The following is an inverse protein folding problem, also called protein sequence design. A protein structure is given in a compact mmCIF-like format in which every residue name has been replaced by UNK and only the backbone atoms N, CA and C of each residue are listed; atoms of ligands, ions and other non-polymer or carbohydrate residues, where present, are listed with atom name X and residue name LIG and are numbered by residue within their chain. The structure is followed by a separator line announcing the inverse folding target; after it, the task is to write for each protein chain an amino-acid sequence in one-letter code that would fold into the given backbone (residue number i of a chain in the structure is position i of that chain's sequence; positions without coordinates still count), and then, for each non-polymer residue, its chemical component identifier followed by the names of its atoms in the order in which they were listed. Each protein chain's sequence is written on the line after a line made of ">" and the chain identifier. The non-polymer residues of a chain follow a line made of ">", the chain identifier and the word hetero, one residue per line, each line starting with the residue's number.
data_IF_314410519702
#
_entry.id   IF_314410519702
#
_cell.length_a   1.000
_cell.length_b   1.000
_cell.length_c   1.000
_cell.angle_alpha   90.00
_cell.angle_beta   90.00
_cell.angle_gamma   90.00
#
_symmetry.space_group_name_H-M   'P 1'
#
loop_
_entity.id
_entity.type
_entity.pdbx_description
1 polymer ?
#
# COMPACT_ATOMS: atom_id res chain seq x y z
N UNK A 1 -20.21 38.92 -1.90
CA UNK A 1 -18.86 38.79 -0.66
C UNK A 1 -18.64 39.87 -0.94
N UNK A 2 -17.74 41.17 -0.13
CA UNK A 2 -17.18 42.00 -0.45
C UNK A 2 -15.49 41.32 -0.24
N UNK A 3 -14.50 42.20 -1.27
CA UNK A 3 -13.16 41.39 -1.13
C UNK A 3 -12.49 41.36 0.59
N UNK A 4 -12.80 41.89 1.21
CA UNK A 4 -12.10 41.61 2.19
C UNK A 4 -12.69 40.41 3.39
N UNK A 5 -14.17 40.12 2.72
CA UNK A 5 -14.54 39.03 3.60
C UNK A 5 -13.92 38.32 3.13
N UNK A 6 -13.53 37.90 1.85
CA UNK A 6 -13.07 37.42 0.77
C UNK A 6 -11.65 36.74 1.41
N UNK A 7 -11.03 37.91 1.43
CA UNK A 7 -9.72 37.60 2.46
C UNK A 7 -9.65 37.67 3.46
N UNK A 8 -10.74 37.46 4.35
CA UNK A 8 -10.70 36.45 5.63
C UNK A 8 -11.19 35.51 5.56
N UNK A 9 -12.16 34.82 4.90
CA UNK A 9 -11.99 33.52 4.60
C UNK A 9 -10.80 32.62 3.75
N UNK A 10 -10.16 33.27 3.17
CA UNK A 10 -9.02 32.69 2.48
C UNK A 10 -7.89 32.32 4.10
N UNK A 11 -7.72 33.65 4.54
CA UNK A 11 -6.73 33.28 5.67
C UNK A 11 -7.44 32.05 6.66
N UNK A 12 -8.41 31.91 6.63
CA UNK A 12 -9.14 31.17 7.71
C UNK A 12 -8.83 29.52 7.39
N UNK A 13 -8.64 29.64 5.92
CA UNK A 13 -8.79 28.07 5.04
C UNK A 13 -7.22 27.74 5.32
N UNK A 14 -5.98 28.70 4.95
CA UNK A 14 -5.05 28.63 5.31
C UNK A 14 -4.08 28.18 6.73
N UNK A 15 -4.71 29.13 7.43
CA UNK A 15 -4.45 28.46 8.69
C UNK A 15 -5.36 27.24 9.50
N UNK A 16 -6.07 27.03 9.01
CA UNK A 16 -6.87 25.47 9.30
C UNK A 16 -5.48 24.23 8.61
N UNK A 17 -5.16 24.55 7.45
CA UNK A 17 -4.27 23.92 6.67
C UNK A 17 -2.49 24.15 7.40
N UNK A 18 -2.29 25.11 7.73
CA UNK A 18 -1.07 25.49 8.10
C UNK A 18 -0.88 25.10 9.35
N UNK A 19 -1.73 24.73 10.25
CA UNK A 19 -1.76 23.90 12.03
C UNK A 19 -1.45 22.31 11.61
N UNK A 20 -1.48 22.09 10.72
CA UNK A 20 -1.51 20.60 10.61
C UNK A 20 0.10 20.24 10.26
N UNK A 21 0.64 21.43 9.44
CA UNK A 21 2.27 21.68 9.12
C UNK A 21 3.08 20.78 10.18
N UNK A 22 4.18 19.87 10.00
CA UNK A 22 5.24 19.10 11.29
C UNK A 22 5.62 20.28 11.52
N UNK A 23 6.12 21.63 10.82
CA UNK A 23 7.20 22.68 11.35
C UNK A 23 6.73 24.21 11.76
N UNK A 24 5.28 23.80 11.98
CA UNK A 24 4.39 24.47 12.62
C UNK A 24 4.92 25.25 13.36
N UNK A 25 5.06 27.17 13.50
CA UNK A 25 5.74 27.36 14.52
C UNK A 25 7.49 28.20 14.32
N UNK A 26 7.68 27.01 13.72
CA UNK A 26 8.92 27.41 13.24
C UNK A 26 9.69 28.07 11.83
N UNK A 27 8.35 28.12 11.19
CA UNK A 27 8.37 28.33 9.33
C UNK A 27 7.11 29.85 10.03
N UNK A 28 7.75 30.36 8.76
CA UNK A 28 7.72 31.53 8.63
C UNK A 28 5.57 31.88 7.78
N UNK A 29 4.80 32.00 9.08
CA UNK A 29 3.11 32.22 8.66
C UNK A 29 3.48 33.03 7.69
N UNK A 30 3.53 34.62 7.10
CA UNK A 30 4.01 35.35 6.83
C UNK A 30 4.14 34.72 4.91
N UNK A 31 5.55 34.54 4.82
CA UNK A 31 5.63 33.55 3.76
C UNK A 31 4.69 32.25 3.30
N UNK A 32 4.70 31.56 4.15
CA UNK A 32 3.66 30.22 3.66
C UNK A 32 2.42 30.90 3.24
N UNK A 33 1.98 31.97 3.78
CA UNK A 33 0.44 32.67 3.71
C UNK A 33 0.55 33.80 2.13
N UNK A 34 1.83 34.21 1.87
CA UNK A 34 1.71 34.59 0.46
C UNK A 34 1.86 33.62 -0.59
N UNK A 35 2.74 32.67 -0.28
CA UNK A 35 2.41 31.51 -1.33
C UNK A 35 1.07 30.76 -1.86
N UNK A 36 0.15 31.20 -0.08
CA UNK A 36 -1.32 30.32 -0.70
C UNK A 36 -1.90 31.51 -1.06
N UNK A 37 -1.75 32.34 -1.09
CA UNK A 37 -2.50 33.40 -1.68
C UNK A 37 -2.27 33.57 -3.39
N UNK A 38 -0.83 33.18 -3.93
CA UNK A 38 -0.42 32.84 -5.11
C UNK A 38 -0.86 31.94 -5.68
N UNK A 39 -1.58 30.97 -4.59
CA UNK A 39 -2.75 29.32 -5.53
C UNK A 39 -4.12 30.22 -6.08
N UNK A 40 -4.62 29.30 -7.47
CA UNK A 40 -5.80 29.40 -7.60
C UNK A 40 -6.59 28.93 -6.54
N UNK A 41 -8.00 28.98 -5.88
CA UNK A 41 -8.73 28.34 -5.15
C UNK A 41 -8.95 26.54 -5.64
N UNK A 42 -9.22 26.54 -6.63
CA UNK A 42 -8.77 24.89 -6.87
C UNK A 42 -7.38 23.98 -6.46
N UNK A 43 -6.41 25.14 -6.71
CA UNK A 43 -4.61 24.37 -6.16
C UNK A 43 -5.07 24.55 -4.46
N UNK A 44 -5.35 25.49 -3.78
CA UNK A 44 -5.51 25.48 -2.43
C UNK A 44 -6.29 24.37 -2.21
N UNK A 45 -8.00 24.05 -2.84
CA UNK A 45 -8.33 22.95 -2.15
C UNK A 45 -7.64 21.30 -2.80
N UNK A 46 -7.07 21.25 -3.46
CA UNK A 46 -6.05 20.06 -3.98
C UNK A 46 -4.38 19.89 -2.61
N UNK A 47 -4.23 21.24 -2.30
CA UNK A 47 -3.08 21.78 -1.53
C UNK A 47 -3.81 20.70 -0.03
N UNK A 48 -4.92 21.06 0.26
CA UNK A 48 -5.45 21.20 1.76
C UNK A 48 -5.72 19.13 1.60
N UNK A 49 -6.78 19.02 0.43
CA UNK A 49 -7.20 17.34 0.96
C UNK A 49 -5.98 16.63 0.64
N UNK A 50 -5.24 16.93 -0.12
CA UNK A 50 -3.53 15.92 -0.31
C UNK A 50 -2.75 16.16 0.64
N UNK A 51 -2.60 16.98 1.64
CA UNK A 51 -2.42 17.26 2.51
C UNK A 51 -1.96 16.17 4.01
N UNK A 52 -2.60 15.29 4.33
CA UNK A 52 -2.35 14.20 4.80
C UNK A 52 -1.82 13.17 4.01
N UNK A 53 -1.75 12.48 2.70
CA UNK A 53 -1.78 11.54 1.61
C UNK A 53 -0.32 12.45 1.55
N UNK A 54 0.29 13.81 1.56
CA UNK A 54 1.69 14.26 1.08
C UNK A 54 2.60 13.63 2.16
N UNK A 55 1.91 14.22 3.64
CA UNK A 55 2.73 13.62 4.84
C UNK A 55 3.01 11.82 5.25
N UNK A 56 2.02 11.37 4.99
CA UNK A 56 1.85 9.58 4.63
C UNK A 56 3.02 9.60 3.74
N UNK A 57 2.54 9.72 2.26
CA UNK A 57 3.96 9.44 1.32
C UNK A 57 5.63 9.65 1.52
N UNK A 58 5.69 11.17 2.27
CA UNK A 58 6.94 10.99 2.96
C UNK A 58 7.32 10.26 4.09
N UNK A 59 6.43 9.78 4.98
CA UNK A 59 6.81 9.03 6.23
C UNK A 59 7.35 7.69 5.72
N UNK A 60 6.47 7.58 4.86
CA UNK A 60 6.71 5.42 4.20
C UNK A 60 7.80 5.54 3.59
N UNK A 61 8.58 6.41 2.86
CA UNK A 61 9.68 6.77 2.63
C UNK A 61 10.95 6.90 3.77
N UNK A 62 10.10 6.94 4.88
CA UNK A 62 11.52 6.95 5.80
C UNK A 62 11.82 8.95 5.84
N UNK A 63 11.35 9.75 5.33
CA UNK A 63 11.66 10.71 5.49
C UNK A 63 10.59 11.68 6.54
N UNK A 64 11.39 12.59 7.35
CA UNK A 64 10.35 13.47 8.17
C UNK A 64 10.34 14.80 7.21
N UNK A 65 9.44 15.41 6.85
CA UNK A 65 9.27 16.92 6.31
C UNK A 65 9.75 17.67 7.05
N UNK A 66 10.90 18.34 6.64
CA UNK A 66 11.40 19.06 7.59
C UNK A 66 11.37 20.69 7.27
N UNK A 67 10.71 20.90 6.00
CA UNK A 67 11.12 22.19 4.92
C UNK A 67 9.53 22.57 5.16
N UNK A 68 10.14 24.36 5.43
CA UNK A 68 8.83 25.18 5.44
C UNK A 68 7.06 25.14 4.35
N UNK A 69 5.96 25.33 4.86
CA UNK A 69 4.41 25.17 4.75
C UNK A 69 4.91 25.69 2.94
N UNK A 70 5.68 27.10 2.68
CA UNK A 70 6.00 28.06 1.86
C UNK A 70 6.10 27.24 0.26
N UNK A 71 7.39 26.49 0.53
CA UNK A 71 7.81 25.23 0.07
C UNK A 71 7.30 24.58 -0.53
N UNK A 72 6.22 23.64 0.30
CA UNK A 72 4.50 22.89 -0.23
C UNK A 72 4.09 23.48 -1.23
N UNK A 73 3.50 24.46 -0.65
CA UNK A 73 2.60 25.48 -1.76
C UNK A 73 3.23 26.12 -3.15
N UNK A 74 4.68 26.58 -2.53
CA UNK A 74 5.32 27.27 -3.79
C UNK A 74 5.55 25.97 -5.27
N UNK A 75 6.35 24.85 -4.69
CA UNK A 75 6.71 23.99 -5.46
C UNK A 75 5.40 22.57 -5.74
N UNK A 76 3.96 23.13 -5.10
CA UNK A 76 2.90 22.40 -5.44
C UNK A 76 3.25 20.78 -5.17
N UNK A 77 4.09 20.04 -3.97
CA UNK A 77 4.52 18.99 -3.93
C UNK A 77 3.53 18.17 -3.55
N UNK A 78 2.41 18.42 -3.61
CA UNK A 78 0.76 17.19 -3.76
C UNK A 78 0.82 16.71 -5.23
N UNK A 79 1.29 17.54 -6.53
CA UNK A 79 1.46 16.45 -7.40
C UNK A 79 2.11 15.93 -7.34
N UNK A 80 3.08 15.29 -6.57
CA UNK A 80 4.28 14.00 -6.86
C UNK A 80 3.58 13.29 -6.15
N UNK A 81 2.29 13.51 -5.65
CA UNK A 81 1.84 11.99 -4.35
C UNK A 81 1.20 11.70 -5.39
N UNK A 82 1.66 10.41 -5.46
CA UNK A 82 0.47 9.01 -6.48
C UNK A 82 -0.61 9.57 -6.27
N UNK A 83 -1.77 8.94 -6.81
CA UNK A 83 -3.29 8.66 -7.19
C UNK A 83 -3.98 7.89 -6.35
N UNK A 84 -4.81 8.03 -5.61
CA UNK A 84 -5.37 7.36 -4.80
C UNK A 84 -4.85 8.13 -3.51
N UNK A 85 -3.93 8.30 -2.98
CA UNK A 85 -3.64 9.52 -1.83
C UNK A 85 -4.36 10.41 -1.14
N UNK A 86 -5.43 11.06 -2.01
CA UNK A 86 -6.40 12.07 -1.25
C UNK A 86 -6.91 11.29 -0.03
N UNK A 87 -6.68 12.22 0.94
CA UNK A 87 -7.31 12.08 2.30
C UNK A 87 -6.60 10.64 2.94
N UNK A 88 -5.81 10.55 2.70
CA UNK A 88 -4.92 9.76 3.73
C UNK A 88 -5.29 9.57 5.44
N UNK A 89 -5.97 8.49 5.72
CA UNK A 89 -6.73 8.71 7.03
C UNK A 89 -8.34 7.64 6.77
N UNK A 90 -8.56 7.59 5.25
CA UNK A 90 -9.71 6.68 4.57
C UNK A 90 -9.48 5.48 4.53
N UNK A 91 -10.32 4.46 4.16
CA UNK A 91 -10.14 3.38 3.70
C UNK A 91 -10.39 3.55 2.02
N UNK A 92 -10.09 2.70 0.56
CA UNK A 92 -10.62 2.86 -0.56
C UNK A 92 -11.10 1.83 -0.55
N UNK A 93 -11.85 1.36 -1.40
CA UNK A 93 -12.21 0.11 -2.24
C UNK A 93 -11.57 -0.09 -3.57
N UNK A 94 -10.64 -1.17 -2.91
CA UNK A 94 -9.53 -1.66 -4.09
C UNK A 94 -10.31 -2.66 -5.27
N UNK A 95 -9.80 -2.54 -6.25
CA UNK A 95 -10.65 -3.61 -7.41
C UNK A 95 -9.46 -4.45 -7.29
N UNK A 96 -10.68 -6.04 -7.54
CA UNK A 96 -9.51 -7.54 -7.36
C UNK A 96 -8.48 -7.15 -8.43
N UNK A 97 -7.79 -8.02 -8.12
CA UNK A 97 -5.84 -8.39 -9.02
C UNK A 97 -5.46 -6.74 -9.27
N UNK A 98 -5.88 -5.53 -8.62
CA UNK A 98 -5.29 -4.41 -8.20
C UNK A 98 -4.21 -4.17 -7.99
N UNK A 99 -3.33 -2.87 -7.80
CA UNK A 99 -2.39 -2.94 -7.05
C UNK A 99 -2.90 -2.18 -5.41
N UNK A 100 -3.62 -1.82 -5.53
CA UNK A 100 -4.17 -1.59 -3.59
C UNK A 100 -4.49 -2.99 -2.99
N UNK A 101 -5.32 -4.02 -3.76
CA UNK A 101 -5.53 -5.01 -3.75
C UNK A 101 -4.44 -6.20 -3.41
N UNK A 102 -3.71 -6.05 -4.49
CA UNK A 102 -2.55 -6.76 -4.04
C UNK A 102 -1.53 -6.32 -3.25
N UNK A 103 -1.60 -5.00 -2.59
CA UNK A 103 -0.45 -4.54 -1.44
C UNK A 103 -1.13 -5.02 -0.70
N UNK A 104 -2.50 -5.25 -0.08
CA UNK A 104 -3.32 -5.86 0.78
C UNK A 104 -3.14 -7.15 0.73
N UNK A 105 -2.83 -7.67 0.03
CA UNK A 105 -2.65 -9.40 -0.28
C UNK A 105 -1.39 -9.78 0.29
N UNK A 106 -0.27 -8.74 0.08
CA UNK A 106 1.23 -8.89 0.64
C UNK A 106 1.12 -8.41 2.15
N UNK A 107 0.41 -7.56 2.70
CA UNK A 107 0.36 -7.26 3.73
C UNK A 107 -0.20 -8.60 4.59
N UNK A 108 -1.51 -9.56 4.52
CA UNK A 108 -1.66 -10.29 5.20
C UNK A 108 -0.92 -11.54 4.73
N UNK A 109 0.18 -11.61 3.64
CA UNK A 109 1.13 -12.69 3.73
C UNK A 109 2.37 -12.52 4.50
N UNK A 110 2.65 -11.45 5.03
CA UNK A 110 3.61 -10.75 5.85
C UNK A 110 3.20 -11.67 7.46
N UNK A 111 1.88 -11.89 7.55
CA UNK A 111 1.51 -11.97 8.38
C UNK A 111 2.37 -13.66 8.86
N UNK A 112 3.02 -14.24 10.30
CA UNK A 112 2.94 -15.33 10.59
C UNK A 112 2.14 -16.69 9.92
N UNK A 113 2.51 -17.36 9.68
CA UNK A 113 1.94 -18.44 9.01
C UNK A 113 0.97 -19.04 10.65
N UNK A 114 -0.42 -19.35 10.00
CA UNK A 114 -1.06 -20.32 11.15
C UNK A 114 -0.83 -21.79 11.45
N UNK A 115 -0.74 -22.06 13.07
CA UNK A 115 -0.64 -22.92 13.10
C UNK A 115 -1.12 -24.61 12.12
N UNK A 116 -0.87 -25.08 11.64
CA UNK A 116 -1.33 -25.91 11.27
C UNK A 116 -1.09 -27.29 11.73
N UNK A 117 -2.52 -27.85 11.29
CA UNK A 117 -2.36 -29.38 11.94
C UNK A 117 -1.56 -30.23 11.67
N UNK A 118 -0.96 -31.15 12.60
CA UNK A 118 -0.18 -32.72 12.07
C UNK A 118 -0.33 -33.16 10.72
N UNK A 119 0.57 -33.75 9.92
CA UNK A 119 0.56 -34.75 8.91
C UNK A 119 -0.34 -35.75 9.29
N UNK A 120 -1.23 -36.34 8.50
CA UNK A 120 -2.51 -37.25 8.51
C UNK A 120 -1.27 -38.71 8.52
N UNK A 121 -2.11 -39.82 8.84
CA UNK A 121 -1.17 -41.01 9.05
C UNK A 121 -1.07 -41.65 7.43
N UNK A 122 -2.28 -41.15 6.65
CA UNK A 122 -1.83 -41.85 4.89
C UNK A 122 -0.83 -40.74 4.65
N UNK A 123 -0.71 -39.35 4.66
CA UNK A 123 0.90 -38.76 4.46
C UNK A 123 1.84 -38.57 5.27
N UNK A 124 1.75 -39.11 6.09
CA UNK A 124 2.96 -40.45 7.22
C UNK A 124 3.64 -41.16 5.93
N UNK A 125 2.57 -42.06 5.48
CA UNK A 125 2.88 -43.30 4.95
C UNK A 125 3.19 -42.50 3.17
N UNK A 126 2.87 -41.50 2.54
CA UNK A 126 3.00 -41.85 1.57
C UNK A 126 5.04 -41.40 1.42
N UNK A 127 4.89 -40.06 2.71
CA UNK A 127 6.30 -39.93 2.62
C UNK A 127 7.49 -41.23 3.07
N UNK A 128 6.36 -41.69 4.06
CA UNK A 128 7.72 -43.17 4.33
C UNK A 128 8.28 -44.08 3.11
N UNK A 129 7.12 -44.40 2.22
CA UNK A 129 7.09 -45.04 0.56
C UNK A 129 7.71 -43.93 -0.50
N UNK A 130 8.12 -43.05 -0.10
CA UNK A 130 8.75 -41.97 -1.18
C UNK A 130 8.44 -41.47 -2.03
N UNK A 131 6.96 -41.41 -2.16
CA UNK A 131 6.28 -40.80 -3.25
C UNK A 131 5.77 -39.51 -2.71
N UNK A 132 5.88 -38.91 -1.76
CA UNK A 132 6.03 -37.35 -1.40
C UNK A 132 7.00 -37.20 -0.30
N UNK A 133 7.52 -35.98 -0.72
CA UNK A 133 8.85 -34.85 -0.17
C UNK A 133 7.78 -34.67 0.91
N UNK A 134 8.70 -34.60 2.66
CA UNK A 134 7.93 -34.02 3.75
C UNK A 134 8.14 -32.39 3.46
N UNK A 135 8.85 -31.85 2.57
CA UNK A 135 8.84 -30.41 2.89
C UNK A 135 8.30 -29.71 1.89
N UNK A 136 8.02 -30.11 0.57
CA UNK A 136 6.85 -29.83 -0.19
C UNK A 136 5.23 -30.18 -0.15
N UNK A 137 5.26 -30.97 0.66
CA UNK A 137 4.07 -31.15 1.02
C UNK A 137 3.66 -30.37 1.95
N UNK A 138 4.49 -29.71 3.52
CA UNK A 138 4.33 -28.93 4.34
C UNK A 138 3.88 -27.76 3.85
N UNK A 139 4.81 -27.06 2.90
CA UNK A 139 4.42 -25.93 2.32
C UNK A 139 3.41 -25.85 1.10
N UNK A 140 2.91 -27.39 0.55
CA UNK A 140 1.81 -27.04 -0.14
C UNK A 140 0.18 -26.72 1.35
N UNK A 141 0.63 -27.54 1.90
CA UNK A 141 -0.09 -27.37 3.42
C UNK A 141 -0.09 -26.21 3.80
N UNK A 142 1.11 -25.11 4.29
CA UNK A 142 0.79 -23.97 4.16
C UNK A 142 0.15 -23.00 3.48
N UNK A 143 0.49 -23.72 1.92
CA UNK A 143 -0.27 -22.46 1.20
C UNK A 143 -1.71 -22.50 1.48
N UNK A 144 -2.25 -23.63 1.53
CA UNK A 144 -4.15 -23.92 1.65
C UNK A 144 -4.82 -23.73 2.51
N UNK A 145 -3.63 -23.31 3.99
CA UNK A 145 -4.31 -23.50 5.94
C UNK A 145 -3.36 -22.23 6.37
N UNK A 146 -2.47 -21.79 6.01
CA UNK A 146 -1.88 -20.99 6.60
C UNK A 146 -1.63 -19.87 6.82
N UNK A 147 -2.54 -19.06 5.62
CA UNK A 147 -3.26 -17.71 5.39
C UNK A 147 -4.38 -17.85 4.94
N UNK A 148 -5.32 -18.38 6.10
CA UNK A 148 -6.69 -18.26 5.67
C UNK A 148 -7.50 -16.69 5.41
N UNK A 149 -6.69 -15.60 5.84
CA UNK A 149 -7.26 -14.25 5.48
C UNK A 149 -7.09 -14.25 3.70
N UNK A 150 -5.77 -14.71 3.27
CA UNK A 150 -5.84 -14.39 2.10
C UNK A 150 -6.07 -15.54 1.01
N UNK A 151 -6.38 -16.94 2.00
CA UNK A 151 -7.16 -17.80 1.47
C UNK A 151 -8.82 -17.30 0.88
N UNK A 152 -9.45 -16.48 2.18
CA UNK A 152 -10.63 -16.10 1.82
C UNK A 152 -10.42 -14.88 0.90
N UNK A 153 -9.73 -14.42 0.66
CA UNK A 153 -9.53 -12.87 -0.33
C UNK A 153 -9.24 -13.68 -1.55
N UNK A 154 -8.68 -14.64 -2.06
CA UNK A 154 -8.98 -15.23 -3.34
C UNK A 154 -9.72 -15.49 -3.64
N UNK A 155 -10.78 -16.70 -2.61
CA UNK A 155 -11.85 -17.16 -3.02
C UNK A 155 -13.30 -15.92 -3.31
N UNK A 156 -12.95 -15.05 -2.65
CA UNK A 156 -13.71 -14.04 -2.96
C UNK A 156 -13.56 -13.36 -4.41
N UNK A 157 -12.33 -13.50 -4.95
CA UNK A 157 -11.84 -12.69 -6.13
C UNK A 157 -12.37 -13.71 -7.20
N UNK A 158 -12.61 -14.85 -6.93
CA UNK A 158 -12.58 -15.77 -8.18
C UNK A 158 -14.97 -15.99 -7.99
N UNK A 159 -15.43 -15.99 -6.70
CA UNK A 159 -16.69 -15.98 -6.62
C UNK A 159 -17.43 -14.37 -7.33
N UNK A 160 -16.95 -13.16 -6.66
CA UNK A 160 -17.25 -12.26 -6.70
C UNK A 160 -16.18 -11.23 -7.51
N UNK A 161 -15.47 -11.22 -8.89
CA UNK A 161 -14.60 -10.63 -8.92
C UNK A 161 -14.59 -8.91 -9.17
N UNK A 162 -15.90 -8.54 -9.00
CA UNK A 162 -16.37 -7.18 -9.30
C UNK A 162 -16.55 -6.46 -7.80
N UNK A 163 -16.58 -7.28 -6.71
CA UNK A 163 -17.20 -6.42 -5.54
C UNK A 163 -15.54 -5.75 -4.84
N UNK A 164 -13.99 -6.55 -5.54
CA UNK A 164 -12.95 -5.33 -4.81
C UNK A 164 -12.94 -5.46 -3.29
N UNK A 165 -12.21 -5.04 -2.42
CA UNK A 165 -12.10 -5.21 -1.67
C UNK A 165 -11.70 -3.47 -0.27
N UNK A 166 -12.13 -3.76 0.75
CA UNK A 166 -11.94 -2.05 1.51
C UNK A 166 -10.83 -2.26 1.91
N UNK A 167 -9.67 -1.40 1.66
CA UNK A 167 -7.69 -1.58 1.81
C UNK A 167 -7.84 0.10 2.82
N UNK A 168 -6.78 0.06 3.33
CA UNK A 168 -6.52 1.03 4.04
C UNK A 168 -5.45 2.16 3.48
N UNK A 169 -5.98 3.25 3.39
CA UNK A 169 -5.36 4.52 2.56
C UNK A 169 -4.27 4.43 2.52
N UNK A 170 -3.43 3.50 3.59
CA UNK A 170 -1.60 3.60 4.44
C UNK A 170 -1.04 1.69 2.96
N UNK A 171 -2.08 1.21 3.47
CA UNK A 171 -1.80 0.06 2.84
C UNK A 171 -1.93 0.25 0.97
N UNK A 172 -2.71 1.02 0.85
CA UNK A 172 -2.73 1.44 -0.72
C UNK A 172 -1.92 1.91 -1.42
N UNK A 173 -1.30 2.89 -0.52
CA UNK A 173 0.16 3.89 -0.55
C UNK A 173 0.97 3.06 -0.93
N UNK A 174 1.34 2.06 -0.18
CA UNK A 174 2.27 0.71 -0.59
C UNK A 174 2.40 0.21 -1.87
N UNK A 175 1.12 0.09 -2.02
CA UNK A 175 0.97 -0.55 -3.48
C UNK A 175 1.28 1.18 -4.60
N UNK A 176 0.87 1.74 -4.68
CA UNK A 176 1.26 2.92 -5.60
C UNK A 176 2.51 2.48 -6.39
N UNK A 177 3.67 2.27 -6.11
CA UNK A 177 4.66 1.73 -7.09
C UNK A 177 4.82 0.44 -7.97
N UNK A 178 4.01 -0.53 -7.34
CA UNK A 178 4.02 -1.72 -7.64
C UNK A 178 3.75 -1.48 -9.22
N UNK A 179 4.86 -2.95 -10.08
CA UNK A 179 4.77 -2.96 -11.20
C UNK A 179 3.80 -3.66 -11.93
N UNK A 180 3.01 -3.53 -13.18
CA UNK A 180 2.13 -4.59 -13.70
C UNK A 180 3.12 -6.04 -14.58
N UNK A 181 2.54 -6.69 -13.93
CA UNK A 181 3.85 -8.35 -14.20
C UNK A 181 2.40 -9.36 -15.48
N UNK A 182 3.26 -9.66 -16.18
CA UNK A 182 1.99 -10.23 -17.44
C UNK A 182 1.72 -11.63 -16.78
N UNK A 183 0.58 -12.08 -16.58
CA UNK A 183 0.37 -13.80 -16.07
C UNK A 183 1.09 -14.45 -17.47
N UNK A 184 1.91 -15.35 -16.65
CA UNK A 184 2.83 -16.76 -17.55
C UNK A 184 4.05 -15.94 -18.03
N UNK A 185 4.35 -15.21 -18.03
CA UNK A 185 5.52 -14.40 -18.42
C UNK A 185 6.69 -14.69 -16.98
N UNK A 186 7.86 -14.46 -17.61
CA UNK A 186 8.85 -14.72 -16.61
C UNK A 186 9.16 -14.24 -15.44
N UNK A 187 8.79 -12.53 -15.09
CA UNK A 187 8.62 -12.05 -13.90
C UNK A 187 7.40 -12.97 -13.22
N UNK A 188 6.27 -13.47 -13.97
CA UNK A 188 5.30 -14.17 -13.29
C UNK A 188 6.03 -15.60 -12.55
N UNK A 189 6.64 -16.18 -13.51
CA UNK A 189 7.01 -17.38 -13.03
C UNK A 189 8.33 -17.21 -11.54
N UNK A 190 8.88 -16.28 -11.77
CA UNK A 190 9.72 -15.88 -10.35
C UNK A 190 9.12 -15.33 -9.36
N UNK A 191 7.69 -14.85 -9.43
CA UNK A 191 7.11 -14.36 -8.26
C UNK A 191 6.41 -16.13 -7.66
N UNK A 192 5.83 -16.44 -8.70
CA UNK A 192 5.10 -18.06 -8.67
C UNK A 192 6.14 -18.60 -7.47
N UNK A 193 7.71 -18.98 -8.02
CA UNK A 193 8.55 -19.68 -7.70
C UNK A 193 8.72 -19.01 -5.94
N UNK A 194 9.05 -17.55 -5.94
CA UNK A 194 9.02 -17.22 -4.35
C UNK A 194 8.06 -17.39 -3.90
N UNK A 195 7.20 -17.41 -4.28
CA UNK A 195 5.87 -17.89 -3.42
C UNK A 195 5.88 -19.14 -2.62
N UNK A 196 5.92 -20.42 -3.99
CA UNK A 196 6.25 -21.51 -3.56
C UNK A 196 7.67 -21.90 -2.61
N UNK A 197 8.35 -21.38 -2.51
CA UNK A 197 9.35 -21.33 -1.81
C UNK A 197 9.02 -21.01 -0.53
N UNK A 198 8.34 -20.02 -0.08
CA UNK A 198 7.40 -19.26 0.81
C UNK A 198 6.86 -20.47 1.75
N UNK A 199 6.19 -21.66 0.76
CA UNK A 199 4.99 -22.00 1.42
C UNK A 199 3.73 -20.71 1.49
N UNK A 200 3.65 -19.87 0.38
CA UNK A 200 2.34 -18.72 0.21
C UNK A 200 1.73 -19.07 -0.23
N UNK A 201 0.35 -19.37 -0.18
CA UNK A 201 -0.79 -19.25 -1.53
C UNK A 201 -0.31 -18.37 -2.40
N UNK A 202 0.00 -18.81 -3.84
CA UNK A 202 -0.58 -18.08 -4.45
C UNK A 202 -1.65 -17.36 -5.42
N UNK A 203 -1.85 -16.40 -6.39
CA UNK A 203 -2.69 -15.99 -7.07
C UNK A 203 -3.91 -17.07 -7.32
N UNK A 204 -5.53 -17.38 -7.20
CA UNK A 204 -6.07 -18.19 -7.55
C UNK A 204 -6.22 -18.04 -9.43
N UNK A 205 -7.33 -18.88 -9.71
CA UNK A 205 -7.33 -18.78 -11.52
C UNK A 205 -8.59 -17.18 -11.50
N UNK A 206 -7.44 -16.41 -12.37
CA UNK A 206 -8.00 -15.00 -12.62
C UNK A 206 -8.81 -14.55 -13.92
N UNK A 207 -9.30 -15.70 -14.88
CA UNK A 207 -10.07 -15.91 -16.00
C UNK A 207 -9.32 -15.26 -17.00
N UNK A 208 -9.18 -13.43 -17.18
CA UNK A 208 -9.76 -13.16 -18.72
C UNK A 208 -8.09 -12.08 -18.46
N UNK A 209 -7.84 -12.08 -17.06
CA UNK A 209 -6.97 -10.82 -16.36
C UNK A 209 -5.13 -11.36 -17.11
N UNK A 210 -5.00 -10.25 -17.49
CA UNK A 210 -3.40 -10.91 -18.17
C UNK A 210 -2.50 -9.97 -17.23
N UNK A 211 -2.54 -9.27 -16.42
CA UNK A 211 -1.80 -7.93 -15.94
C UNK A 211 -2.17 -7.91 -14.48
N UNK A 212 -1.08 -8.30 -13.37
CA UNK A 212 -1.45 -8.27 -12.12
C UNK A 212 -0.27 -7.29 -12.07
N UNK A 213 -0.26 -7.11 -10.43
CA UNK A 213 1.02 -5.93 -9.93
C UNK A 213 1.49 -6.48 -8.56
N UNK A 214 2.39 -6.40 -8.39
CA UNK A 214 3.69 -7.03 -7.94
C UNK A 214 4.75 -5.64 -7.19
N UNK A 215 5.17 -6.17 -5.92
CA UNK A 215 6.56 -5.03 -5.80
C UNK A 215 7.18 -4.86 -6.91
N UNK A 216 8.12 -3.46 -6.78
CA UNK A 216 8.71 -3.65 -8.12
C UNK A 216 10.19 -4.15 -7.94
N UNK A 217 10.75 -4.85 -8.67
CA UNK A 217 11.83 -5.90 -8.98
C UNK A 217 12.89 -4.98 -9.04
N UNK A 218 13.08 -4.06 -9.99
CA UNK A 218 14.34 -2.91 -10.19
C UNK A 218 15.35 -3.85 -11.06
N UNK A 219 16.44 -4.21 -10.31
CA UNK A 219 17.30 -4.65 -10.72
C UNK A 219 17.67 -6.09 -9.68
N UNK A 220 17.03 -6.79 -9.18
CA UNK A 220 16.58 -7.23 -7.60
C UNK A 220 15.93 -8.35 -7.96
N UNK A 221 15.63 -9.31 -6.78
CA UNK A 221 14.83 -10.61 -7.19
C UNK A 221 13.54 -10.11 -6.52
N UNK A 222 12.60 -11.29 -6.60
CA UNK A 222 11.06 -11.24 -5.81
C UNK A 222 11.56 -10.96 -4.04
N UNK A 223 12.64 -11.57 -3.55
CA UNK A 223 12.58 -11.73 -2.20
C UNK A 223 13.27 -10.12 -1.72
N UNK A 224 13.86 -9.90 -2.34
CA UNK A 224 14.69 -8.53 -2.27
C UNK A 224 13.52 -7.34 -2.41
N UNK A 225 12.81 -7.70 -2.97
CA UNK A 225 11.07 -6.39 -2.94
C UNK A 225 10.50 -6.64 -2.09
N UNK A 226 10.47 -7.71 -1.66
CA UNK A 226 9.31 -8.57 -0.36
C UNK A 226 10.17 -7.51 0.84
N UNK A 227 11.18 -7.56 0.79
CA UNK A 227 11.91 -7.06 2.01
C UNK A 227 11.39 -5.62 2.10
N UNK A 228 11.81 -5.14 0.78
CA UNK A 228 11.38 -3.73 0.97
C UNK A 228 10.22 -3.04 1.15
N UNK A 229 9.15 -3.58 0.33
CA UNK A 229 7.53 -3.52 0.86
C UNK A 229 7.58 -3.82 2.41
N UNK A 230 7.84 -5.16 2.88
CA UNK A 230 7.90 -5.46 4.17
C UNK A 230 8.26 -4.28 5.06
N UNK A 231 9.43 -3.67 4.84
CA UNK A 231 10.46 -2.53 5.54
C UNK A 231 9.46 -1.25 5.51
N UNK A 232 8.62 -0.85 4.53
CA UNK A 232 7.85 0.28 4.50
C UNK A 232 6.50 -0.18 5.26
N UNK A 233 5.96 -1.25 5.18
CA UNK A 233 4.96 -1.53 6.16
C UNK A 233 4.92 -1.56 7.16
N UNK A 234 6.25 -2.07 8.06
CA UNK A 234 6.81 -2.38 9.50
C UNK A 234 6.22 -0.62 9.98
N UNK A 235 7.46 0.19 9.17
CA UNK A 235 7.16 1.30 9.32
C UNK A 235 5.72 2.32 9.39
N UNK A 236 5.16 2.04 8.36
CA UNK A 236 3.63 2.44 8.74
C UNK A 236 2.78 2.01 9.81
N UNK A 237 3.25 0.66 10.10
CA UNK A 237 2.44 -0.08 10.73
C UNK A 237 2.80 0.95 12.05
N UNK A 238 4.00 1.07 12.78
CA UNK A 238 4.48 1.99 13.97
C UNK A 238 4.00 3.43 13.72
N UNK A 239 3.86 3.83 12.55
CA UNK A 239 3.40 5.55 12.95
C UNK A 239 1.87 6.07 13.26
N UNK A 240 1.17 4.27 12.54
CA UNK A 240 -0.08 4.47 13.50
C UNK A 240 -0.46 4.50 15.06
N UNK A 241 0.38 3.07 15.29
CA UNK A 241 0.29 3.17 16.79
C UNK A 241 1.22 4.46 17.67
N UNK A 242 1.91 5.49 17.09
CA UNK A 242 2.16 6.74 17.75
C UNK A 242 0.99 7.66 17.51
N UNK A 243 -0.15 7.30 17.14
CA UNK A 243 -1.64 8.54 16.81
C UNK A 243 -2.27 8.03 17.63
#
# INVERSE_FOLDING_TARGET
>A
MTEAENRKAVRRAFLKFYRQWPTFGDDSDERAFAEWQALQPEERQAADAMLPGFLAFEAMNGRTVKFAASTYLREKRWTAVPEGMEGAGGSVIAATFGKAWMAERFARLGEPCARLPALTRFQELEIAEGRADRKALWRERMAKMGWTSVNAMNDQAVRFPGKGMRVSGEIALLGADFEAVRVGGDQWAAWEAEHAARGWPFLPEMGRVEWVYFPPLGAGTPGEALETFFGKLDRAKQLEAAQ
#
